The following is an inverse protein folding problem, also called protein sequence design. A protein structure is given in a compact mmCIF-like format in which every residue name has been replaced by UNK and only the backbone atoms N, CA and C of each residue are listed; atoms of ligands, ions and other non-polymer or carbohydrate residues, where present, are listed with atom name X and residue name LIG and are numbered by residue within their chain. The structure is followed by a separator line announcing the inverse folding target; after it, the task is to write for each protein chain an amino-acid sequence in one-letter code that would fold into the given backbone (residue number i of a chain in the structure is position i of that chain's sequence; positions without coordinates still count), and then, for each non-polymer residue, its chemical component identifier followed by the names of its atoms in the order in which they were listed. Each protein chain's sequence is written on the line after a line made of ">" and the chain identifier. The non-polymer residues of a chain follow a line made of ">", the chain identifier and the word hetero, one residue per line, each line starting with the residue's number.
data_IF_913238951024
#
_entry.id   IF_913238951024
#
_cell.length_a   1.000
_cell.length_b   1.000
_cell.length_c   1.000
_cell.angle_alpha   90.00
_cell.angle_beta   90.00
_cell.angle_gamma   90.00
#
_symmetry.space_group_name_H-M   'P 1'
#
loop_
_entity.id
_entity.type
_entity.pdbx_description
1 polymer ?
#
# COMPACT_ATOMS: atom_id res chain seq x y z
N UNK A 1 -22.75 -3.32 -12.48
CA UNK A 1 -21.31 -3.59 -12.61
C UNK A 1 -20.69 -2.16 -12.02
N UNK A 2 -19.64 -2.25 -11.29
CA UNK A 2 -19.34 -1.30 -10.28
C UNK A 2 -17.90 -0.55 -11.29
N UNK A 3 -17.77 1.06 -11.29
CA UNK A 3 -16.94 1.22 -12.29
C UNK A 3 -15.37 0.70 -11.58
N UNK A 4 -14.03 0.53 -12.27
CA UNK A 4 -12.84 0.49 -11.66
C UNK A 4 -12.62 1.71 -10.25
N UNK A 5 -13.08 2.90 -10.94
CA UNK A 5 -12.49 4.40 -10.23
C UNK A 5 -13.65 3.58 -8.92
N UNK A 6 -14.99 3.33 -9.41
CA UNK A 6 -15.46 3.49 -7.85
C UNK A 6 -15.30 2.07 -6.61
N UNK A 7 -14.76 1.45 -7.65
CA UNK A 7 -13.79 -0.35 -6.85
C UNK A 7 -12.77 0.51 -6.23
N UNK A 8 -11.54 1.00 -6.67
CA UNK A 8 -10.26 2.11 -6.11
C UNK A 8 -10.73 2.62 -4.87
N UNK A 9 -11.45 3.44 -5.52
CA UNK A 9 -11.99 4.05 -3.84
C UNK A 9 -12.48 3.86 -2.82
N UNK A 10 -13.43 2.21 -3.24
CA UNK A 10 -14.13 1.72 -1.92
C UNK A 10 -12.79 0.71 -1.51
N UNK A 11 -12.33 0.41 -1.88
CA UNK A 11 -10.71 -0.39 -1.17
C UNK A 11 -9.60 0.55 -0.84
N UNK A 12 -9.53 1.81 -0.91
CA UNK A 12 -8.73 2.94 -0.27
C UNK A 12 -9.74 3.27 1.25
N UNK A 13 -11.28 3.51 1.20
CA UNK A 13 -12.46 3.92 2.31
C UNK A 13 -12.00 2.55 3.08
N UNK A 14 -12.18 1.20 2.76
CA UNK A 14 -12.35 0.50 3.53
C UNK A 14 -10.83 -0.10 3.87
N UNK A 15 -9.82 0.46 3.72
CA UNK A 15 -8.13 0.11 3.83
C UNK A 15 -8.03 -1.60 3.56
N UNK A 16 -8.56 -2.96 2.59
CA UNK A 16 -8.93 -3.45 1.88
C UNK A 16 -7.74 -3.35 0.47
N UNK A 17 -7.44 -1.96 -0.09
CA UNK A 17 -6.11 -1.97 -0.91
C UNK A 17 -5.28 -2.69 -0.45
N UNK A 18 -4.32 -3.69 -1.29
CA UNK A 18 -2.96 -3.41 -1.36
C UNK A 18 -1.75 -2.56 -1.69
N UNK A 19 -1.15 -1.81 -0.23
CA UNK A 19 0.04 -1.09 -0.74
C UNK A 19 1.34 -1.00 -1.31
N UNK A 20 1.67 -0.86 -2.31
CA UNK A 20 2.74 -1.78 -2.88
C UNK A 20 3.63 -0.13 -2.45
N UNK A 21 4.69 -0.44 -2.17
CA UNK A 21 6.03 0.29 -1.70
C UNK A 21 7.11 0.09 -2.24
N UNK A 22 8.06 0.20 -3.64
CA UNK A 22 8.95 0.00 -4.13
C UNK A 22 10.32 0.87 -3.39
N UNK A 23 11.60 0.45 -2.94
CA UNK A 23 12.60 0.96 -2.22
C UNK A 23 12.31 0.58 -1.12
N UNK A 24 12.90 -0.32 0.09
CA UNK A 24 12.93 -0.23 1.00
C UNK A 24 13.90 0.45 2.19
N UNK A 25 14.62 1.38 1.68
CA UNK A 25 16.18 2.34 2.28
C UNK A 25 14.80 3.52 3.53
N UNK A 26 16.11 4.26 3.72
CA UNK A 26 15.66 5.11 4.84
C UNK A 26 14.44 5.57 4.48
N UNK A 27 13.56 5.91 3.30
CA UNK A 27 12.43 6.53 3.46
C UNK A 27 11.11 5.33 3.47
N UNK A 28 11.46 4.50 2.57
CA UNK A 28 10.84 3.48 2.16
C UNK A 28 10.26 2.63 3.10
N UNK A 29 10.87 2.12 4.38
CA UNK A 29 10.93 1.23 5.43
C UNK A 29 9.35 1.80 6.07
N UNK A 30 10.48 3.15 6.71
CA UNK A 30 9.39 3.62 7.58
C UNK A 30 7.92 4.17 6.80
N UNK A 31 7.77 4.52 5.52
CA UNK A 31 6.73 4.75 5.00
C UNK A 31 6.12 3.83 5.21
N UNK A 32 6.19 2.33 4.35
CA UNK A 32 5.77 1.04 5.12
C UNK A 32 4.91 0.76 5.81
N UNK A 33 5.78 0.57 6.87
CA UNK A 33 5.30 1.04 8.62
C UNK A 33 4.13 1.89 8.59
N UNK A 34 4.40 2.85 8.36
CA UNK A 34 2.91 3.92 8.61
C UNK A 34 1.77 3.59 7.95
N UNK A 35 2.13 2.79 6.21
CA UNK A 35 0.60 2.41 6.33
C UNK A 35 0.01 1.31 6.70
N UNK A 36 1.33 0.51 7.43
CA UNK A 36 0.47 -0.90 7.36
C UNK A 36 -0.32 -0.67 9.48
N UNK A 37 0.23 0.66 10.14
CA UNK A 37 -0.23 0.75 11.25
C UNK A 37 -1.92 1.44 11.08
N UNK A 38 -1.69 2.08 10.07
CA UNK A 38 -3.32 2.92 9.26
C UNK A 38 -4.07 1.66 9.04
N UNK A 39 -3.35 0.49 8.90
CA UNK A 39 -4.49 -0.79 9.35
C UNK A 39 -4.59 -1.10 7.08
N UNK A 40 -3.69 -0.81 6.52
CA UNK A 40 -3.60 -1.16 5.22
C UNK A 40 -2.69 -2.65 5.08
N UNK A 41 -3.35 -3.62 4.03
CA UNK A 41 -1.87 -4.23 3.54
C UNK A 41 -0.76 -3.53 2.85
N UNK A 42 0.69 -4.05 3.23
CA UNK A 42 1.49 -3.27 2.62
C UNK A 42 2.54 -4.36 2.11
N UNK A 43 2.72 -4.44 0.73
CA UNK A 43 3.86 -5.08 0.09
C UNK A 43 4.40 -3.97 -0.17
N UNK A 44 6.33 -4.65 0.66
CA UNK A 44 7.60 -3.74 -0.11
C UNK A 44 7.97 -4.78 -0.79
N UNK A 45 8.64 -4.24 -1.78
CA UNK A 45 9.87 -4.41 -2.57
C UNK A 45 11.25 -3.74 -2.72
N UNK A 46 12.23 -4.36 -2.85
CA UNK A 46 13.60 -3.75 -2.95
C UNK A 46 14.09 -4.76 -3.59
N UNK A 47 15.22 -4.31 -4.35
CA UNK A 47 16.06 -5.01 -5.31
C UNK A 47 17.63 -5.08 -4.65
N UNK A 48 17.89 -6.21 -3.87
CA UNK A 48 18.94 -6.53 -3.00
C UNK A 48 19.67 -7.36 -4.18
N UNK A 49 21.22 -6.43 -4.72
CA UNK A 49 21.81 -7.05 -6.10
C UNK A 49 22.19 -8.08 -5.20
#
# INVERSE_FOLDING_TARGET
>A
MTSPKQGLLQKIWDRSALVGVVGLGYVGLPFAVEKAKVGFRVLGVEQNP
#
